data_IF_900362428253
#
_entry.id   IF_900362428253
#
_cell.length_a   1.000
_cell.length_b   1.000
_cell.length_c   1.000
_cell.angle_alpha   90.00
_cell.angle_beta   90.00
_cell.angle_gamma   90.00
#
_symmetry.space_group_name_H-M   'P 1'
#
loop_
_entity.id
_entity.type
_entity.pdbx_description
1 polymer ?
#
# COMPACT_ATOMS: atom_id res chain seq x y z
N UNK A 1 -15.83 -7.03 34.34
CA UNK A 1 -14.72 -6.31 34.35
C UNK A 1 -14.33 -5.77 32.77
N UNK A 2 -14.39 -4.46 32.55
CA UNK A 2 -13.34 -4.05 31.33
C UNK A 2 -12.24 -3.60 31.09
N UNK A 3 -11.39 -3.74 30.28
CA UNK A 3 -9.73 -3.12 30.52
C UNK A 3 -9.82 -1.71 30.05
N UNK A 4 -10.55 -0.80 29.52
CA UNK A 4 -10.93 0.13 28.89
C UNK A 4 -12.51 1.04 28.95
N UNK A 5 -13.01 1.79 29.35
CA UNK A 5 -14.23 2.17 29.48
C UNK A 5 -13.51 4.47 28.84
N UNK A 6 -14.16 4.61 27.73
CA UNK A 6 -13.94 5.71 27.08
C UNK A 6 -15.58 6.19 27.76
N UNK A 7 -15.49 7.62 28.09
CA UNK A 7 -16.21 8.12 28.74
C UNK A 7 -16.84 9.38 28.14
N UNK A 8 -18.20 10.10 28.27
CA UNK A 8 -18.61 11.12 27.21
C UNK A 8 -18.38 11.66 25.96
N UNK A 9 -18.00 10.38 25.06
CA UNK A 9 -17.23 10.85 24.23
C UNK A 9 -18.14 11.24 23.30
N UNK A 10 -18.14 12.04 22.18
CA UNK A 10 -18.87 12.24 20.99
C UNK A 10 -18.54 10.53 19.96
N UNK A 11 -19.52 9.84 20.02
CA UNK A 11 -19.15 8.32 19.19
C UNK A 11 -19.62 8.39 17.81
N UNK A 12 -18.57 8.51 16.91
CA UNK A 12 -18.85 8.47 15.36
C UNK A 12 -18.10 6.76 14.78
N UNK A 13 -18.82 5.79 14.64
CA UNK A 13 -19.25 4.73 14.56
C UNK A 13 -18.80 4.03 13.12
N UNK A 14 -18.52 4.78 12.21
CA UNK A 14 -17.77 4.58 11.14
C UNK A 14 -19.11 3.74 9.71
N UNK A 15 -19.95 3.99 10.47
CA UNK A 15 -21.19 3.43 9.54
C UNK A 15 -21.67 4.17 8.47
N UNK A 16 -21.57 5.26 8.78
CA UNK A 16 -22.55 6.31 7.88
C UNK A 16 -23.88 6.97 8.83
N UNK A 17 -24.06 6.26 9.88
CA UNK A 17 -24.99 6.68 11.31
C UNK A 17 -24.86 7.99 11.81
N UNK A 18 -25.95 8.90 12.07
CA UNK A 18 -25.60 9.97 12.55
C UNK A 18 -24.75 9.94 14.19
N UNK A 19 -23.69 10.74 14.67
CA UNK A 19 -23.10 10.39 15.95
C UNK A 19 -23.61 10.66 17.18
N UNK A 20 -23.65 10.23 18.05
CA UNK A 20 -24.48 10.01 19.53
C UNK A 20 -23.26 10.82 20.50
N UNK A 21 -23.48 11.26 21.74
CA UNK A 21 -22.72 10.97 23.04
C UNK A 21 -22.85 9.93 23.60
N UNK A 22 -22.44 8.85 24.17
CA UNK A 22 -21.87 7.16 24.85
C UNK A 22 -21.06 7.47 25.67
N UNK A 23 -20.58 6.22 26.17
CA UNK A 23 -19.90 5.52 26.56
C UNK A 23 -18.90 4.55 26.04
N UNK A 24 -17.74 4.17 25.01
CA UNK A 24 -17.57 2.99 25.01
C UNK A 24 -16.67 1.96 25.80
N UNK A 25 -17.08 0.80 25.60
CA UNK A 25 -15.91 0.05 26.68
C UNK A 25 -15.20 -1.51 25.79
N UNK A 26 -14.00 -1.25 26.18
CA UNK A 26 -12.91 -2.51 25.66
C UNK A 26 -12.76 -3.22 26.32
N UNK A 27 -13.01 -4.76 26.00
CA UNK A 27 -11.95 -6.17 26.95
C UNK A 27 -11.51 -6.60 25.93
N UNK A 28 -10.17 -7.24 26.48
CA UNK A 28 -9.30 -8.15 25.13
C UNK A 28 -8.79 -7.53 24.09
N UNK A 29 -9.33 -6.53 23.82
CA UNK A 29 -8.67 -5.74 22.42
C UNK A 29 -9.81 -5.35 21.43
N UNK A 30 -11.51 -5.76 21.86
CA UNK A 30 -12.54 -6.23 21.50
C UNK A 30 -13.45 -5.08 21.75
N UNK A 31 -14.17 -3.93 21.05
CA UNK A 31 -15.24 -2.97 21.92
C UNK A 31 -16.53 -4.25 22.23
N UNK A 32 -16.94 -4.31 23.30
CA UNK A 32 -17.37 -5.24 23.47
C UNK A 32 -18.75 -4.51 24.46
N UNK A 33 -18.96 -3.12 24.31
CA UNK A 33 -20.64 -2.70 24.93
C UNK A 33 -20.44 -0.90 24.51
N UNK A 34 -21.58 0.07 24.39
CA UNK A 34 -21.28 1.35 24.08
C UNK A 34 -22.98 1.57 25.03
N UNK A 35 -22.94 2.93 25.36
CA UNK A 35 -24.00 3.19 26.61
C UNK A 35 -24.10 4.26 27.13
N UNK A 36 -24.56 4.76 27.66
CA UNK A 36 -24.27 5.50 29.11
C UNK A 36 -23.56 4.25 30.28
N UNK A 37 -23.52 4.84 31.16
CA UNK A 37 -23.27 4.49 32.83
C UNK A 37 -22.63 3.02 32.56
N UNK A 38 -21.55 2.66 31.63
CA UNK A 38 -20.71 1.06 31.65
C UNK A 38 -20.13 0.96 32.92
N UNK A 39 -19.94 -0.24 33.26
CA UNK A 39 -19.47 -0.72 34.05
C UNK A 39 -18.12 -0.35 34.79
N UNK A 40 -17.49 -1.08 35.44
CA UNK A 40 -16.43 -1.38 36.12
C UNK A 40 -15.10 -1.71 35.33
N UNK A 41 -14.21 -0.78 34.88
CA UNK A 41 -12.92 -1.14 34.23
C UNK A 41 -11.72 -0.90 34.93
N UNK A 42 -10.55 -1.54 34.47
CA UNK A 42 -9.25 -1.29 35.29
C UNK A 42 -8.71 0.25 34.89
N UNK A 43 -9.28 0.77 33.32
CA UNK A 43 -9.15 2.15 33.21
C UNK A 43 -10.19 3.11 32.79
N UNK A 44 -10.20 3.92 33.25
CA UNK A 44 -11.77 4.99 32.54
C UNK A 44 -10.35 6.28 31.87
N UNK A 45 -10.57 7.13 30.78
CA UNK A 45 -10.41 8.06 29.98
C UNK A 45 -11.63 8.38 29.39
N UNK A 46 -11.78 9.68 30.05
CA UNK A 46 -12.46 10.91 29.84
C UNK A 46 -12.39 11.60 28.75
N UNK A 47 -13.44 11.23 27.65
CA UNK A 47 -13.48 11.74 26.58
C UNK A 47 -14.31 12.82 26.29
N UNK A 48 -14.81 13.81 27.32
CA UNK A 48 -15.73 14.78 27.06
C UNK A 48 -15.37 15.71 26.30
N UNK A 49 -16.08 16.21 25.07
CA UNK A 49 -15.29 17.02 24.09
C UNK A 49 -14.57 16.79 23.49
N UNK A 50 -14.17 15.28 22.85
CA UNK A 50 -13.51 14.89 21.90
C UNK A 50 -14.72 13.29 21.00
N UNK A 51 -14.04 13.63 19.89
CA UNK A 51 -14.93 12.53 19.26
C UNK A 51 -13.62 11.28 19.19
N UNK A 52 -14.69 9.55 19.57
CA UNK A 52 -14.47 8.70 19.69
C UNK A 52 -14.30 7.94 18.28
N UNK A 53 -13.86 7.81 17.51
CA UNK A 53 -13.65 7.07 15.96
C UNK A 53 -13.35 6.24 15.48
N UNK A 54 -13.72 5.46 14.58
CA UNK A 54 -12.49 4.26 13.92
C UNK A 54 -11.26 5.15 13.56
N UNK A 55 -10.24 4.98 13.64
CA UNK A 55 -8.52 4.80 13.60
C UNK A 55 -8.84 4.92 11.58
N UNK A 56 -8.00 6.48 11.35
CA UNK A 56 -7.61 6.39 9.68
C UNK A 56 -6.81 5.14 9.33
N UNK A 57 -7.02 4.89 8.42
CA UNK A 57 -6.79 3.83 7.25
C UNK A 57 -5.95 4.46 6.15
N UNK A 58 -4.95 4.98 6.32
CA UNK A 58 -3.79 5.42 5.06
C UNK A 58 -3.64 4.40 3.93
N UNK A 59 -4.02 4.82 3.17
CA UNK A 59 -4.27 3.86 2.23
C UNK A 59 -3.19 4.11 0.96
N UNK A 60 -2.47 4.83 1.03
CA UNK A 60 -1.20 4.97 0.24
C UNK A 60 -0.14 5.59 0.92
N UNK A 61 0.93 4.71 1.10
CA UNK A 61 1.68 5.01 2.39
C UNK A 61 3.24 4.21 1.65
N UNK A 62 4.44 4.67 2.07
CA UNK A 62 5.56 4.04 1.89
C UNK A 62 6.80 3.73 2.63
N UNK A 63 6.06 3.09 3.91
CA UNK A 63 6.77 2.32 5.32
C UNK A 63 7.61 1.90 4.69
N UNK A 64 8.03 0.72 3.63
CA UNK A 64 8.01 -0.46 3.20
C UNK A 64 9.67 -0.33 4.20
N UNK A 65 10.51 0.63 3.92
CA UNK A 65 11.70 0.36 4.52
C UNK A 65 11.51 0.96 5.61
N UNK A 66 10.86 2.19 6.05
CA UNK A 66 10.75 2.63 7.17
C UNK A 66 11.04 1.59 8.26
N UNK A 67 9.61 1.01 8.36
CA UNK A 67 8.97 0.12 9.03
C UNK A 67 10.31 -1.30 9.53
N UNK A 68 11.63 -1.39 8.85
CA UNK A 68 12.86 -2.19 9.27
C UNK A 68 13.21 -1.69 10.39
N UNK A 69 13.22 -0.20 10.45
CA UNK A 69 14.37 -0.04 11.59
C UNK A 69 13.02 1.28 12.70
N UNK A 70 11.89 1.85 12.37
CA UNK A 70 11.02 2.13 13.13
C UNK A 70 9.55 1.47 12.86
N UNK A 71 9.45 0.62 14.03
CA UNK A 71 8.51 0.21 13.95
C UNK A 71 6.79 0.51 14.21
N UNK A 72 6.86 1.88 14.73
CA UNK A 72 5.99 2.55 14.82
C UNK A 72 5.55 3.35 13.55
N UNK A 73 6.03 3.46 12.30
CA UNK A 73 5.85 4.12 10.81
C UNK A 73 5.56 5.57 11.43
N UNK A 74 6.14 6.28 11.98
CA UNK A 74 5.84 7.73 12.27
C UNK A 74 6.24 8.64 10.98
N UNK A 75 5.71 9.66 10.44
CA UNK A 75 4.00 10.53 11.73
C UNK A 75 2.95 9.54 11.54
N UNK A 76 2.10 9.20 10.53
CA UNK A 76 0.97 8.27 10.27
C UNK A 76 0.26 8.16 11.61
N UNK A 77 0.95 7.35 12.28
CA UNK A 77 0.12 7.18 13.80
C UNK A 77 -0.01 7.93 14.74
N UNK A 78 0.59 9.53 14.73
CA UNK A 78 0.68 9.87 15.45
C UNK A 78 -0.63 10.95 14.83
N UNK A 79 -0.92 11.07 13.53
CA UNK A 79 -1.86 11.58 13.10
C UNK A 79 -3.19 10.81 12.90
N UNK A 80 -3.31 9.96 13.64
CA UNK A 80 -4.29 9.28 14.04
C UNK A 80 -4.59 7.94 13.42
N UNK A 81 -3.60 7.59 11.97
CA UNK A 81 -3.84 6.31 11.33
C UNK A 81 -3.27 5.18 12.11
N UNK A 82 -4.39 4.26 12.35
CA UNK A 82 -3.71 2.91 12.88
C UNK A 82 -3.71 1.77 11.81
N UNK A 83 -3.61 1.93 10.68
CA UNK A 83 -3.86 0.78 9.66
C UNK A 83 -2.82 1.63 8.14
N UNK A 84 -1.73 1.46 7.82
CA UNK A 84 -1.06 1.98 6.61
C UNK A 84 -1.28 0.54 5.68
N UNK A 85 -1.26 1.29 4.47
CA UNK A 85 -1.25 0.63 3.10
C UNK A 85 -0.04 1.07 2.44
N UNK A 86 1.04 -0.18 2.08
CA UNK A 86 2.36 0.29 1.53
C UNK A 86 2.38 -0.44 0.54
N UNK A 87 3.54 -0.61 0.03
CA UNK A 87 3.69 -0.80 -1.46
C UNK A 87 2.86 -0.07 -2.45
N UNK A 88 2.81 0.96 -2.57
CA UNK A 88 2.40 1.59 -3.55
C UNK A 88 3.14 1.51 -4.29
N UNK A 89 2.55 2.42 -6.03
CA UNK A 89 3.16 2.49 -6.78
C UNK A 89 4.04 1.65 -7.66
N UNK A 90 4.19 0.29 -6.86
CA UNK A 90 4.52 -0.83 -7.52
C UNK A 90 6.40 -0.57 -6.31
N UNK A 91 6.82 0.37 -5.74
CA UNK A 91 7.81 0.69 -5.17
C UNK A 91 7.83 -0.18 -3.65
N UNK A 92 8.53 -0.94 -3.61
CA UNK A 92 8.29 -1.63 -2.45
C UNK A 92 9.77 -2.42 -1.85
N UNK A 93 10.70 -2.58 -0.81
CA UNK A 93 11.87 -3.48 -0.54
C UNK A 93 11.73 -4.75 -0.74
N UNK A 94 11.09 -5.73 -1.02
CA UNK A 94 10.81 -6.89 -1.13
C UNK A 94 9.74 -7.28 -2.26
N UNK A 95 10.17 -8.47 -3.12
CA UNK A 95 11.61 -9.26 -2.66
C UNK A 95 13.15 -8.27 -3.19
N UNK A 96 14.15 -8.80 -3.36
CA UNK A 96 15.22 -8.06 -3.26
C UNK A 96 16.22 -8.92 -2.92
N UNK A 97 17.43 -9.30 -3.79
CA UNK A 97 18.45 -10.26 -3.64
C UNK A 97 19.20 -8.98 -3.08
N UNK A 98 20.44 -10.07 -1.91
CA UNK A 98 21.89 -9.15 -1.62
C UNK A 98 22.07 -8.23 -2.54
N UNK A 99 22.92 -8.97 -3.56
CA UNK A 99 23.32 -7.95 -4.77
C UNK A 99 22.69 -6.87 -5.22
N UNK A 100 21.51 -6.57 -5.31
CA UNK A 100 20.57 -5.68 -5.60
C UNK A 100 20.14 -4.86 -4.67
N UNK A 101 20.64 -4.90 -3.24
CA UNK A 101 19.93 -4.10 -2.18
C UNK A 101 20.47 -2.37 -3.00
N UNK A 102 21.79 -2.22 -2.90
CA UNK A 102 21.93 -0.65 -3.27
C UNK A 102 21.27 -0.39 -4.17
N UNK A 103 21.11 -1.12 -5.44
CA UNK A 103 20.08 -1.21 -6.49
C UNK A 103 18.43 -0.18 -6.33
N UNK A 104 18.09 -1.60 -5.07
CA UNK A 104 16.56 -0.87 -4.91
C UNK A 104 16.63 0.26 -3.79
N UNK A 105 17.34 0.76 -3.16
CA UNK A 105 17.49 2.15 -2.19
C UNK A 105 17.93 3.10 -3.57
N UNK A 106 18.53 3.30 -4.32
CA UNK A 106 18.78 4.02 -5.34
C UNK A 106 17.20 4.20 -6.24
N UNK A 107 16.37 3.62 -6.31
CA UNK A 107 15.48 3.63 -6.88
C UNK A 107 14.63 3.91 -5.86
N UNK A 108 14.83 3.79 -4.78
CA UNK A 108 13.50 4.47 -3.67
C UNK A 108 14.09 5.94 -3.21
N UNK A 109 15.29 6.46 -3.40
CA UNK A 109 15.23 7.75 -2.92
C UNK A 109 14.75 8.81 -3.74
N UNK A 110 14.45 9.14 -4.91
CA UNK A 110 13.77 10.53 -5.28
C UNK A 110 12.07 9.68 -5.28
N UNK A 111 11.80 9.33 -5.07
CA UNK A 111 10.21 8.80 -4.55
C UNK A 111 10.02 8.43 -3.49
N UNK A 112 10.81 8.58 -2.37
CA UNK A 112 10.91 8.45 -1.07
C UNK A 112 11.05 9.88 -0.10
N UNK A 113 11.56 10.39 -1.32
CA UNK A 113 12.58 11.22 -0.40
C UNK A 113 13.33 11.53 0.30
N UNK A 114 13.94 10.18 1.02
CA UNK A 114 14.79 9.48 1.66
C UNK A 114 16.49 9.67 1.08
N UNK A 115 17.27 10.59 2.09
CA UNK A 115 18.55 10.09 1.69
C UNK A 115 19.42 8.86 1.40
N UNK A 116 19.65 8.51 0.56
CA UNK A 116 20.57 7.38 0.38
C UNK A 116 21.40 6.84 1.30
N UNK A 117 21.87 7.69 1.82
CA UNK A 117 22.62 7.32 2.94
C UNK A 117 21.74 7.08 4.69
N UNK A 118 20.28 7.51 4.69
CA UNK A 118 19.86 7.13 5.60
C UNK A 118 19.01 5.56 5.60
N UNK A 119 18.99 5.81 3.89
CA UNK A 119 17.86 4.17 3.66
C UNK A 119 19.31 2.61 3.99
N UNK A 120 20.66 3.10 3.41
CA UNK A 120 21.54 2.02 3.62
C UNK A 120 21.95 2.32 5.39
N UNK A 121 21.80 3.06 5.69
CA UNK A 121 22.05 2.76 7.28
C UNK A 121 20.79 2.24 8.26
N UNK A 122 20.02 2.39 7.64
CA UNK A 122 18.50 1.92 8.34
C UNK A 122 17.99 1.09 8.32
N UNK A 123 18.05 0.34 7.04
CA UNK A 123 17.64 -0.25 6.23
C UNK A 123 17.75 -2.06 7.16
N UNK A 124 16.94 -2.92 7.46
CA UNK A 124 17.15 -4.05 7.60
C UNK A 124 16.64 -5.30 7.27
N UNK A 125 17.68 -6.03 6.75
CA UNK A 125 18.07 -6.72 5.42
C UNK A 125 17.59 -8.32 5.66
N UNK A 126 17.00 -8.43 7.18
CA UNK A 126 16.66 -10.28 7.16
C UNK A 126 15.58 -10.74 6.53
N UNK A 127 15.61 -10.46 5.04
CA UNK A 127 14.59 -11.17 3.95
C UNK A 127 15.46 -11.12 2.84
N UNK A 128 15.02 -11.84 2.02
CA UNK A 128 15.14 -11.28 0.38
C UNK A 128 13.75 -11.53 0.00
N UNK A 129 12.96 -12.43 -0.04
CA UNK A 129 11.58 -12.76 -0.52
C UNK A 129 10.91 -11.68 0.01
N UNK A 130 9.47 -12.01 -0.82
CA UNK A 130 7.98 -10.96 0.19
C UNK A 130 7.86 -11.59 1.73
N UNK A 131 7.31 -13.49 1.18
CA UNK A 131 7.09 -13.66 2.58
C UNK A 131 7.66 -13.52 3.66
N UNK A 132 9.10 -13.49 3.50
CA UNK A 132 9.99 -13.53 4.51
C UNK A 132 9.86 -12.57 4.99
N UNK A 133 10.00 -10.72 4.21
CA UNK A 133 9.53 -9.52 4.77
C UNK A 133 8.59 -9.76 5.54
N UNK A 134 7.27 -9.99 5.06
CA UNK A 134 5.94 -10.57 6.11
C UNK A 134 6.18 -10.95 6.99
N UNK A 135 6.86 -12.20 7.21
CA UNK A 135 7.48 -13.18 8.44
C UNK A 135 8.37 -12.05 9.41
N UNK A 136 9.46 -10.75 8.84
CA UNK A 136 10.08 -10.39 9.51
C UNK A 136 9.68 -8.65 10.14
N UNK A 137 8.60 -8.54 9.33
CA UNK A 137 7.51 -7.46 10.02
C UNK A 137 6.92 -8.07 11.36
N UNK A 138 6.09 -9.02 11.22
CA UNK A 138 5.15 -9.59 12.08
C UNK A 138 6.12 -10.24 13.41
N UNK A 139 7.37 -11.13 13.02
CA UNK A 139 8.11 -11.14 14.68
C UNK A 139 9.29 -10.02 14.92
N UNK A 140 8.95 -8.71 14.09
CA UNK A 140 9.43 -7.35 14.56
C UNK A 140 8.44 -6.54 15.51
N UNK A 141 7.60 -7.08 15.36
CA UNK A 141 6.17 -6.19 15.92
C UNK A 141 6.04 -4.93 15.40
N UNK A 142 5.06 -4.29 14.60
CA UNK A 142 4.75 -3.10 14.44
C UNK A 142 3.48 -2.72 14.84
N UNK A 143 3.27 -1.26 15.01
CA UNK A 143 2.52 -0.45 16.26
C UNK A 143 1.30 0.12 15.35
N UNK A 144 0.92 -0.03 14.13
CA UNK A 144 -0.06 0.30 13.37
C UNK A 144 0.17 -1.32 12.90
N UNK A 145 -1.67 -1.37 12.03
CA UNK A 145 -2.11 -2.62 11.22
C UNK A 145 -1.26 -2.08 9.90
N UNK A 146 -0.69 -3.21 9.25
CA UNK A 146 -0.13 -2.91 8.10
C UNK A 146 -0.96 -3.91 7.30
N UNK A 147 -0.93 -3.20 5.74
CA UNK A 147 -1.09 -4.25 5.02
C UNK A 147 -0.62 -4.04 3.72
N UNK A 148 0.14 -4.79 2.63
CA UNK A 148 1.59 -4.33 1.55
C UNK A 148 1.46 -4.79 0.18
N UNK A 149 0.90 -4.22 -0.95
CA UNK A 149 1.04 -4.55 -1.81
C UNK A 149 2.48 -5.42 -2.44
N UNK A 150 2.20 -6.65 -3.28
CA UNK A 150 3.66 -6.80 -3.63
C UNK A 150 3.99 -5.65 -5.02
N UNK A 151 5.05 -4.94 -5.33
CA UNK A 151 5.85 -4.40 -5.84
C UNK A 151 5.91 -4.62 -7.20
N UNK A 152 5.95 -3.89 -8.61
CA UNK A 152 6.06 -4.41 -9.80
C UNK A 152 7.84 -4.02 -10.01
N UNK A 153 8.26 -2.87 -9.62
CA UNK A 153 9.49 -2.58 -9.65
C UNK A 153 10.30 -3.22 -8.94
N UNK A 154 10.19 -4.06 -7.98
CA UNK A 154 10.98 -4.46 -7.04
C UNK A 154 10.67 -6.17 -7.74
N UNK A 155 9.85 -6.52 -8.25
CA UNK A 155 9.64 -7.59 -8.58
C UNK A 155 10.92 -7.74 -9.86
N UNK A 156 10.98 -6.33 -11.11
CA UNK A 156 11.65 -6.55 -11.87
C UNK A 156 12.86 -6.34 -11.60
N UNK A 157 13.77 -5.83 -10.59
CA UNK A 157 14.86 -5.95 -9.96
C UNK A 157 15.71 -7.44 -9.49
N UNK A 158 13.97 -8.08 -8.83
CA UNK A 158 14.45 -8.97 -7.90
C UNK A 158 15.12 -10.35 -9.73
N UNK A 159 13.91 -9.88 -10.78
CA UNK A 159 14.46 -10.90 -11.48
C UNK A 159 15.61 -10.56 -12.34
N UNK A 160 15.57 -8.96 -12.91
CA UNK A 160 16.53 -8.77 -13.99
C UNK A 160 17.77 -7.89 -13.78
N UNK A 161 18.06 -7.80 -12.18
CA UNK A 161 19.12 -6.68 -11.78
C UNK A 161 18.73 -5.21 -12.47
N UNK A 162 19.86 -4.76 -12.92
CA UNK A 162 20.01 -3.57 -13.44
C UNK A 162 19.40 -3.57 -14.81
N UNK A 163 19.02 -4.60 -15.50
CA UNK A 163 18.34 -4.78 -16.80
C UNK A 163 16.89 -4.25 -17.01
N UNK A 164 16.56 -4.26 -15.34
CA UNK A 164 14.81 -3.80 -15.28
C UNK A 164 14.69 -2.58 -15.20
N UNK A 165 15.49 -1.43 -15.31
CA UNK A 165 15.43 -0.13 -16.05
C UNK A 165 16.00 -0.06 -17.27
N UNK A 166 16.37 -0.70 -18.12
CA UNK A 166 17.03 -0.67 -19.57
C UNK A 166 16.26 -1.10 -20.53
N UNK A 167 15.41 -2.15 -20.25
CA UNK A 167 14.72 -2.81 -21.40
C UNK A 167 13.42 -3.62 -20.96
N UNK A 168 12.63 -3.82 -21.95
CA UNK A 168 11.38 -4.84 -21.35
C UNK A 168 11.92 -6.53 -21.24
N UNK A 169 10.69 -6.69 -20.23
CA UNK A 169 11.39 -8.21 -19.87
C UNK A 169 11.04 -9.49 -21.18
N UNK A 170 11.71 -10.02 -21.29
CA UNK A 170 11.67 -11.11 -22.14
C UNK A 170 10.65 -12.74 -21.26
N UNK A 171 9.93 -13.60 -22.08
CA UNK A 171 8.77 -14.02 -21.85
C UNK A 171 9.57 -15.12 -20.25
N UNK A 172 10.75 -15.74 -20.41
CA UNK A 172 11.38 -16.60 -19.22
C UNK A 172 10.90 -15.65 -18.35
N UNK A 173 11.39 -14.25 -18.44
CA UNK A 173 11.72 -13.37 -17.68
C UNK A 173 9.99 -13.14 -16.67
N UNK A 174 9.01 -12.95 -17.57
CA UNK A 174 7.69 -12.37 -17.62
C UNK A 174 7.59 -14.00 -16.29
N UNK A 175 7.75 -14.89 -16.62
CA UNK A 175 6.97 -16.46 -16.45
C UNK A 175 7.55 -16.74 -15.26
N UNK A 176 9.10 -15.95 -14.51
CA UNK A 176 9.65 -15.94 -13.34
C UNK A 176 9.04 -14.67 -12.50
N UNK A 177 8.90 -13.52 -12.94
CA UNK A 177 8.00 -12.57 -12.25
C UNK A 177 6.14 -12.78 -12.20
N UNK A 178 5.12 -13.79 -12.47
CA UNK A 178 4.10 -14.82 -12.75
C UNK A 178 4.30 -15.35 -11.37
N UNK A 179 5.35 -16.30 -11.31
CA UNK A 179 5.27 -16.99 -9.66
C UNK A 179 5.90 -16.05 -8.49
N UNK A 180 6.65 -15.13 -8.66
CA UNK A 180 6.81 -14.11 -7.21
C UNK A 180 5.60 -13.03 -7.17
N UNK A 181 5.07 -12.97 -7.68
CA UNK A 181 3.16 -12.66 -7.60
C UNK A 181 2.40 -13.42 -7.00
N UNK A 182 1.95 -14.47 -7.59
CA UNK A 182 1.47 -14.96 -7.28
C UNK A 182 1.80 -15.86 -5.51
N UNK A 183 3.13 -15.80 -4.98
CA UNK A 183 3.53 -16.86 -3.98
C UNK A 183 3.51 -15.23 -3.27
N UNK A 184 3.85 -13.97 -3.27
CA UNK A 184 3.59 -12.96 -2.70
C UNK A 184 1.90 -12.81 -2.33
N UNK A 185 0.83 -13.11 -3.22
CA UNK A 185 -0.82 -12.78 -2.90
C UNK A 185 -0.93 -14.56 -2.05
N UNK A 186 -0.06 -15.90 -2.22
CA UNK A 186 -0.57 -16.86 -1.36
C UNK A 186 0.04 -16.20 0.27
N UNK A 187 1.26 -15.65 0.38
CA UNK A 187 2.01 -15.25 1.51
C UNK A 187 1.06 -14.01 2.28
N UNK A 188 0.18 -13.44 1.59
CA UNK A 188 -0.64 -12.46 2.01
C UNK A 188 -0.66 -10.83 1.92
N UNK A 189 -0.04 -11.09 0.29
CA UNK A 189 0.32 -9.52 -0.31
C UNK A 189 -1.64 -9.24 -0.71
N UNK A 190 -2.13 -7.85 -0.58
CA UNK A 190 -3.20 -7.38 -0.83
C UNK A 190 -3.22 -6.86 -2.28
N UNK A 191 -2.59 -7.50 -2.81
CA UNK A 191 -2.50 -6.90 -4.48
C UNK A 191 -1.61 -6.84 -5.25
N UNK A 192 -1.67 -5.96 -6.26
CA UNK A 192 -0.50 -6.09 -7.33
C UNK A 192 -0.07 -4.29 -7.21
N UNK A 193 0.67 -3.66 -7.23
CA UNK A 193 1.01 -2.34 -7.46
C UNK A 193 1.91 -1.84 -8.54
N UNK A 194 1.76 -0.74 -9.15
CA UNK A 194 2.68 -0.64 -10.55
C UNK A 194 2.48 0.52 -10.77
N UNK A 195 3.59 1.12 -11.66
CA UNK A 195 3.38 3.04 -11.91
C UNK A 195 3.67 2.57 -13.48
N UNK A 196 2.82 3.91 -13.92
CA UNK A 196 3.69 4.14 -15.46
C UNK A 196 3.35 5.75 -15.76
N UNK A 197 3.37 5.95 -14.06
CA UNK A 197 3.85 7.37 -14.33
C UNK A 197 5.01 8.43 -14.89
N UNK A 198 4.82 9.43 -15.66
CA UNK A 198 6.22 9.43 -16.08
C UNK A 198 7.73 10.74 -15.05
N UNK A 199 7.05 10.48 -14.01
CA UNK A 199 7.55 11.76 -12.62
C UNK A 199 8.15 10.19 -11.83
N UNK A 200 8.17 9.08 -12.20
CA UNK A 200 8.67 8.42 -11.39
C UNK A 200 9.71 7.93 -11.36
N UNK A 201 11.38 8.48 -11.53
CA UNK A 201 12.07 8.19 -11.60
C UNK A 201 13.47 8.00 -10.38
N UNK A 202 14.04 6.83 -11.09
CA UNK A 202 15.18 6.65 -9.80
C UNK A 202 15.92 7.58 -9.73
N UNK A 203 17.25 7.32 -9.38
CA UNK A 203 18.54 8.32 -9.60
C UNK A 203 19.15 8.28 -10.50
N UNK A 204 19.80 10.17 -10.88
CA UNK A 204 19.98 10.31 -12.02
C UNK A 204 18.50 10.29 -12.93
N UNK A 205 17.48 10.48 -12.57
CA UNK A 205 16.53 10.51 -14.08
C UNK A 205 15.99 9.04 -14.31
N UNK A 206 16.89 8.11 -14.28
CA UNK A 206 16.20 7.15 -14.71
C UNK A 206 15.36 6.07 -14.52
N UNK A 207 13.97 5.66 -15.64
CA UNK A 207 13.12 5.53 -15.36
C UNK A 207 12.71 4.46 -14.36
N UNK A 208 11.95 4.09 -13.27
CA UNK A 208 11.71 3.25 -12.44
C UNK A 208 11.21 2.31 -13.82
N UNK A 209 11.76 0.95 -13.05
CA UNK A 209 11.29 -0.77 -13.46
C UNK A 209 10.44 -0.58 -14.25
N UNK A 210 9.20 -0.79 -13.04
CA UNK A 210 7.56 -0.34 -13.91
C UNK A 210 7.40 -0.20 -15.35
N UNK A 211 8.16 1.42 -14.78
CA UNK A 211 7.69 1.95 -16.25
C UNK A 211 8.28 1.49 -17.97
N UNK A 212 8.67 0.42 -17.82
CA UNK A 212 9.54 -0.55 -18.84
C UNK A 212 8.78 -1.49 -19.46
N UNK A 213 7.57 -1.91 -18.84
CA UNK A 213 6.65 -3.32 -18.98
C UNK A 213 5.95 -2.46 -19.99
N UNK A 214 5.66 -3.94 -20.63
CA UNK A 214 5.22 -3.94 -21.82
C UNK A 214 3.31 -4.44 -21.36
N UNK A 215 2.67 -4.48 -22.09
CA UNK A 215 0.96 -4.77 -22.09
C UNK A 215 1.09 -6.16 -21.53
N UNK A 216 1.76 -7.07 -22.50
CA UNK A 216 1.78 -8.64 -21.92
C UNK A 216 2.44 -8.47 -20.47
N UNK A 217 3.70 -8.23 -19.93
CA UNK A 217 4.05 -8.35 -19.11
C UNK A 217 3.14 -7.67 -18.08
N UNK A 218 2.18 -6.76 -17.93
CA UNK A 218 1.32 -5.99 -17.46
C UNK A 218 0.02 -6.95 -17.16
N UNK A 219 -0.44 -7.34 -18.63
CA UNK A 219 -1.63 -8.61 -18.14
C UNK A 219 -1.20 -10.01 -17.69
N UNK A 220 -0.33 -10.23 -17.70
CA UNK A 220 0.42 -11.65 -17.41
C UNK A 220 0.67 -11.09 -15.33
N UNK A 221 1.18 -10.69 -15.04
CA UNK A 221 1.34 -10.17 -13.77
C UNK A 221 0.02 -10.07 -13.12
N UNK A 222 -0.67 -9.30 -13.24
CA UNK A 222 -2.07 -8.77 -13.10
C UNK A 222 -2.80 -10.26 -13.23
N UNK A 223 -3.01 -10.87 -14.20
CA UNK A 223 -3.88 -12.25 -13.85
C UNK A 223 -3.19 -13.24 -12.88
N UNK A 224 -1.79 -13.29 -12.56
CA UNK A 224 -1.10 -13.91 -11.43
C UNK A 224 -1.45 -13.59 -10.31
N UNK A 225 -2.02 -12.09 -10.02
CA UNK A 225 -2.42 -11.59 -8.80
C UNK A 225 -3.85 -12.28 -8.95
N UNK A 226 -4.48 -12.08 -9.82
CA UNK A 226 -6.06 -12.42 -9.67
C UNK A 226 -6.44 -13.58 -9.47
N UNK A 227 -5.18 -14.74 -10.25
CA UNK A 227 -5.51 -15.87 -9.59
C UNK A 227 -5.39 -16.44 -8.25
N UNK A 228 -5.45 -15.60 -7.21
CA UNK A 228 -5.39 -16.05 -5.77
C UNK A 228 -6.97 -15.70 -5.56
N UNK A 229 -7.63 -15.20 -6.83
CA UNK A 229 -9.12 -15.06 -6.17
C UNK A 229 -9.45 -14.15 -5.35
N UNK A 230 -8.51 -13.64 -5.19
CA UNK A 230 -8.03 -12.19 -4.41
C UNK A 230 -7.14 -10.71 -4.83
N UNK A 231 -7.25 -9.81 -4.39
CA UNK A 231 -5.92 -9.05 -4.91
C UNK A 231 -7.16 -7.68 -5.14
N UNK A 232 -6.22 -6.37 -5.02
CA UNK A 232 -6.51 -5.32 -6.01
C UNK A 232 -4.90 -4.69 -6.80
N UNK A 233 -5.96 -4.54 -8.23
CA UNK A 233 -4.51 -4.03 -9.01
C UNK A 233 -4.27 -2.51 -8.70
N UNK A 234 -3.56 -2.05 -8.25
CA UNK A 234 -2.82 -0.75 -8.02
C UNK A 234 -2.14 -0.01 -8.55
N UNK A 235 -2.66 1.10 -9.28
CA UNK A 235 -1.73 2.13 -10.41
C UNK A 235 -1.35 3.49 -10.35
N UNK A 236 -0.13 3.93 -9.89
CA UNK A 236 -0.26 5.40 -10.33
C UNK A 236 0.15 5.53 -12.06
N UNK A 237 -0.91 6.16 -12.19
CA UNK A 237 -0.38 6.66 -13.44
C UNK A 237 -0.56 7.13 -14.37
N UNK A 238 -0.15 7.27 -15.52
CA UNK A 238 0.91 8.07 -16.35
C UNK A 238 -0.13 8.56 -17.29
N UNK A 239 0.18 9.60 -18.01
CA UNK A 239 -0.95 10.06 -18.93
C UNK A 239 -0.76 9.61 -20.41
N UNK A 240 0.02 8.48 -20.35
CA UNK A 240 -0.34 7.82 -21.87
C UNK A 240 -0.91 6.46 -21.22
N UNK A 241 -1.41 6.24 -20.23
CA UNK A 241 -2.40 5.12 -19.40
C UNK A 241 -3.87 5.43 -19.68
N UNK A 242 -4.63 5.11 -20.24
CA UNK A 242 -6.15 5.36 -20.09
C UNK A 242 -6.66 4.50 -19.54
N UNK A 243 -8.11 4.93 -19.12
CA UNK A 243 -8.78 3.79 -18.02
C UNK A 243 -9.04 2.92 -19.14
N UNK A 244 -9.41 2.70 -20.44
CA UNK A 244 -9.47 1.92 -21.41
C UNK A 244 -8.50 0.66 -20.83
N UNK A 245 -7.08 1.05 -20.79
CA UNK A 245 -6.30 0.57 -21.22
C UNK A 245 -6.29 -0.36 -19.62
N UNK A 246 -6.45 0.68 -18.90
CA UNK A 246 -6.79 -0.43 -17.26
C UNK A 246 -7.82 -1.66 -17.57
N UNK A 247 -9.04 -1.29 -18.32
CA UNK A 247 -10.12 -2.25 -18.48
C UNK A 247 -9.59 -2.80 -19.57
N UNK A 248 -8.49 -3.18 -20.34
CA UNK A 248 -8.06 -4.09 -21.36
C UNK A 248 -7.09 -5.44 -20.19
N UNK A 249 -6.08 -4.78 -19.47
CA UNK A 249 -5.17 -5.01 -18.76
C UNK A 249 -5.91 -6.28 -17.54
N UNK A 250 -6.78 -5.71 -16.85
CA UNK A 250 -8.00 -6.25 -16.12
C UNK A 250 -9.39 -6.87 -16.72
N UNK A 251 -8.94 -7.51 -17.89
CA UNK A 251 -10.44 -7.97 -18.66
C UNK A 251 -10.82 -9.64 -18.11
N UNK A 252 -11.38 -9.93 -17.69
CA UNK A 252 -11.94 -11.40 -17.27
C UNK A 252 -11.68 -11.95 -15.63
N UNK A 253 -10.91 -10.81 -14.85
CA UNK A 253 -9.79 -10.66 -13.50
C UNK A 253 -11.22 -11.01 -12.32
N UNK A 254 -12.09 -9.98 -12.77
CA UNK A 254 -13.00 -9.71 -11.80
C UNK A 254 -12.49 -9.18 -10.23
N UNK A 255 -11.80 -8.64 -10.38
CA UNK A 255 -10.91 -7.73 -9.46
C UNK A 255 -10.63 -6.07 -9.26
N UNK A 256 -10.77 -5.92 -8.34
CA UNK A 256 -11.15 -4.13 -7.99
C UNK A 256 -9.35 -3.62 -8.83
N UNK A 257 -9.75 -2.36 -9.10
CA UNK A 257 -8.09 -1.66 -9.23
C UNK A 257 -8.73 -0.62 -8.53
N UNK A 258 -7.18 0.40 -7.89
CA UNK A 258 -7.35 1.18 -7.21
C UNK A 258 -6.41 2.48 -8.70
N UNK A 259 -6.44 3.26 -8.91
CA UNK A 259 -6.03 4.24 -9.25
C UNK A 259 -5.69 5.68 -8.86
N UNK A 260 -4.31 5.77 -8.92
CA UNK A 260 -3.87 7.17 -8.22
C UNK A 260 -2.91 7.86 -9.06
N UNK A 261 -3.03 8.96 -9.24
CA UNK A 261 -3.80 10.05 -8.40
C UNK A 261 -5.06 10.72 -8.95
N UNK A 262 -5.89 11.29 -8.60
CA UNK A 262 -7.07 12.28 -9.06
C UNK A 262 -6.39 13.17 -8.89
N UNK A 263 -5.33 14.24 -9.79
CA UNK A 263 -5.55 15.72 -9.32
C UNK A 263 -6.21 16.59 -9.79
N UNK A 264 -6.25 17.74 -9.16
CA UNK A 264 -6.90 19.00 -9.53
C UNK A 264 -5.83 19.91 -10.18
N UNK A 265 -5.96 19.97 -11.61
CA UNK A 265 -4.95 21.00 -12.46
C UNK A 265 -6.07 22.55 -12.78
N UNK A 266 -5.23 23.44 -11.73
CA UNK A 266 -6.05 24.67 -11.76
C UNK A 266 -5.95 25.85 -13.33
N UNK A 267 -4.81 25.15 -14.18
CA UNK A 267 -5.05 25.05 -15.81
C UNK A 267 -6.26 24.54 -15.99
N UNK A 268 -6.91 23.83 -15.90
CA UNK A 268 -7.84 22.62 -16.63
C UNK A 268 -8.63 22.07 -15.27
N UNK A 269 -9.40 22.33 -14.68
CA UNK A 269 -10.18 22.26 -13.28
C UNK A 269 -11.22 21.24 -13.66
N UNK A 270 -11.93 20.99 -14.73
CA UNK A 270 -13.09 19.83 -15.01
C UNK A 270 -11.85 18.56 -15.71
N UNK A 271 -10.51 18.55 -15.69
CA UNK A 271 -9.63 16.91 -15.77
C UNK A 271 -9.82 15.77 -14.98
N UNK A 272 -9.92 16.82 -13.71
CA UNK A 272 -10.69 15.31 -12.69
C UNK A 272 -11.67 14.90 -12.68
N UNK A 273 -12.75 15.77 -13.33
CA UNK A 273 -14.26 15.55 -13.41
C UNK A 273 -14.37 14.84 -14.56
N UNK A 274 -13.62 14.47 -15.49
CA UNK A 274 -13.58 13.81 -16.57
C UNK A 274 -12.77 12.56 -16.80
N UNK A 275 -12.02 12.27 -15.76
CA UNK A 275 -11.63 11.49 -15.18
C UNK A 275 -12.57 10.33 -14.03
N UNK A 276 -13.11 10.75 -13.14
CA UNK A 276 -14.36 10.33 -12.71
C UNK A 276 -15.13 9.53 -13.39
N UNK A 277 -15.43 10.29 -14.53
CA UNK A 277 -16.36 10.09 -15.39
C UNK A 277 -16.15 8.88 -16.75
N UNK A 278 -14.98 9.01 -17.02
CA UNK A 278 -14.29 7.99 -17.71
C UNK A 278 -14.18 6.60 -16.67
N UNK A 279 -14.20 6.68 -15.65
CA UNK A 279 -14.18 5.33 -14.41
C UNK A 279 -15.43 5.19 -13.89
N UNK A 280 -16.84 5.75 -14.01
CA UNK A 280 -17.67 5.19 -13.57
C UNK A 280 -18.17 5.05 -14.84
N UNK A 281 -17.92 5.33 -16.12
CA UNK A 281 -18.12 4.33 -17.29
C UNK A 281 -17.70 2.88 -17.78
N UNK A 282 -16.36 2.83 -16.94
CA UNK A 282 -15.38 1.54 -16.98
C UNK A 282 -16.19 0.50 -15.50
N UNK A 283 -16.46 1.10 -14.80
CA UNK A 283 -17.48 -0.01 -14.04
C UNK A 283 -18.87 -0.47 -14.39
N UNK A 284 -19.48 0.21 -15.00
CA UNK A 284 -20.61 -0.03 -15.51
C UNK A 284 -20.18 -1.35 -16.76
#
# INVERSE_FOLDING_TARGET
MFDVVFKNALIIDGTGNPSFYGDLAVADGIIVDRGKDLGSSRQIIDAEGLALMPGFIDTHTHYDAQLTWDPWAKPSPVLGATTLIMGNCGFTIAPCKPEHRDLTLRNLTNVEGMSLDALRNGVVWDFETFPEYLNFLEKRGVGPNVATYIGHSSVRVYTMGEEASKRSANNKEIDQMENIVRDSMLSGAIGFATSTFEGHNGENGIPMPSRLAESSEMTSLINSMASSGRGIFMLTKGSDTSINKIKEWMAGTGRPAAVAALFHNPTSPSLADRQVESIKKATE
#
